data_IF_699080686166
#
_entry.id   IF_699080686166
#
_cell.length_a   1.000
_cell.length_b   1.000
_cell.length_c   1.000
_cell.angle_alpha   90.00
_cell.angle_beta   90.00
_cell.angle_gamma   90.00
#
_symmetry.space_group_name_H-M   'P 1'
#
loop_
_entity.id
_entity.type
_entity.pdbx_description
1 polymer ?
#
# COMPACT_ATOMS: atom_id res chain seq x y z
N UNK A 1 -12.81 -6.02 27.09
CA UNK A 1 -12.92 -7.30 26.30
C UNK A 1 -12.96 -5.91 25.52
N UNK A 2 -13.62 -4.90 24.96
CA UNK A 2 -13.46 -4.31 23.48
C UNK A 2 -12.37 -3.20 22.99
N UNK A 3 -11.15 -3.47 23.76
CA UNK A 3 -9.85 -2.99 23.45
C UNK A 3 -9.53 -4.11 22.89
N UNK A 4 -9.53 -5.37 23.25
CA UNK A 4 -8.88 -6.56 22.83
C UNK A 4 -9.28 -6.84 21.30
N UNK A 5 -10.47 -6.81 21.07
CA UNK A 5 -11.49 -7.21 19.61
C UNK A 5 -10.37 -6.09 18.30
N UNK A 6 -10.13 -4.99 18.79
CA UNK A 6 -9.92 -4.01 18.12
C UNK A 6 -8.73 -4.27 18.11
N UNK A 7 -7.70 -4.69 18.98
CA UNK A 7 -6.48 -5.05 18.47
C UNK A 7 -6.30 -6.05 17.33
N UNK A 8 -7.13 -7.14 17.92
CA UNK A 8 -7.07 -8.27 17.00
C UNK A 8 -7.61 -8.06 15.15
N UNK A 9 -8.56 -7.11 15.10
CA UNK A 9 -8.56 -6.65 14.19
C UNK A 9 -7.81 -5.80 13.05
N UNK A 10 -6.19 -5.39 13.76
CA UNK A 10 -5.57 -4.31 13.24
C UNK A 10 -4.56 -5.74 12.68
N UNK A 11 -4.47 -6.60 13.47
CA UNK A 11 -3.28 -7.31 13.02
C UNK A 11 -3.39 -8.33 11.28
N UNK A 12 -4.39 -8.29 10.78
CA UNK A 12 -5.21 -8.86 9.66
C UNK A 12 -4.74 -8.21 8.26
N UNK A 13 -4.58 -6.95 8.21
CA UNK A 13 -4.70 -6.48 7.11
C UNK A 13 -2.91 -6.22 7.12
N UNK A 14 -1.72 -7.32 7.33
CA UNK A 14 -0.89 -7.15 6.97
C UNK A 14 0.23 -8.13 5.69
N UNK A 15 -0.65 -8.73 4.86
CA UNK A 15 -0.34 -9.58 4.24
C UNK A 15 -0.26 -9.13 2.80
N UNK A 16 -0.58 -8.12 1.80
CA UNK A 16 -0.42 -7.51 0.70
C UNK A 16 0.80 -7.06 0.84
N UNK A 17 2.18 -7.55 0.67
CA UNK A 17 3.55 -6.79 0.48
C UNK A 17 3.96 -6.77 -0.80
N UNK A 18 4.76 -5.99 -1.28
CA UNK A 18 5.16 -6.18 -2.62
C UNK A 18 6.15 -7.73 -2.46
N UNK A 19 6.72 -8.47 -1.61
CA UNK A 19 7.26 -9.37 -1.57
C UNK A 19 6.31 -10.49 -1.75
N UNK A 20 4.64 -10.46 -1.85
CA UNK A 20 3.94 -11.64 -2.41
C UNK A 20 3.87 -11.02 -4.56
N UNK A 21 4.14 -9.85 -4.88
CA UNK A 21 3.67 -9.46 -5.65
C UNK A 21 4.71 -10.29 -6.78
N UNK A 22 4.02 -11.03 -7.66
CA UNK A 22 4.72 -11.82 -9.24
C UNK A 22 4.31 -11.18 -10.28
N UNK A 23 4.76 -10.61 -11.13
CA UNK A 23 4.25 -9.64 -12.23
C UNK A 23 3.91 -10.94 -13.62
N UNK A 24 3.03 -10.77 -14.53
CA UNK A 24 3.14 -12.01 -15.44
C UNK A 24 4.12 -11.25 -16.42
N UNK A 25 4.92 -12.45 -16.86
CA UNK A 25 6.25 -11.94 -17.91
C UNK A 25 6.14 -13.24 -18.97
N UNK A 26 6.38 -12.54 -19.94
CA UNK A 26 6.79 -13.33 -21.10
C UNK A 26 7.62 -14.76 -21.11
N UNK A 27 7.42 -16.03 -20.77
CA UNK A 27 8.31 -16.89 -20.90
C UNK A 27 9.22 -17.05 -22.16
N UNK A 28 8.41 -16.44 -23.55
CA UNK A 28 9.55 -16.99 -24.49
C UNK A 28 10.92 -15.37 -24.49
N UNK A 29 10.81 -14.89 -23.65
CA UNK A 29 11.26 -13.51 -23.63
C UNK A 29 12.06 -13.14 -22.24
N UNK A 30 11.78 -14.25 -21.47
CA UNK A 30 12.38 -14.33 -20.44
C UNK A 30 13.60 -14.66 -20.35
N UNK A 31 15.08 -13.51 -19.45
CA UNK A 31 16.47 -14.67 -19.23
C UNK A 31 16.56 -15.24 -18.39
N UNK A 32 16.96 -16.36 -18.19
CA UNK A 32 17.48 -17.34 -17.07
C UNK A 32 17.98 -16.53 -15.68
N UNK A 33 17.82 -15.11 -15.65
CA UNK A 33 18.28 -14.12 -14.44
C UNK A 33 17.24 -13.63 -13.99
N UNK A 34 15.64 -14.03 -14.62
CA UNK A 34 14.62 -13.53 -14.33
C UNK A 34 14.04 -12.84 -12.87
N UNK A 35 14.50 -15.00 -12.00
CA UNK A 35 14.55 -14.63 -10.38
C UNK A 35 14.97 -13.99 -9.86
N UNK A 36 16.60 -13.26 -10.12
CA UNK A 36 17.59 -12.63 -9.28
C UNK A 36 16.90 -11.18 -9.80
N UNK A 37 16.87 -10.44 -11.06
CA UNK A 37 16.14 -9.75 -11.29
C UNK A 37 14.84 -9.54 -10.61
N UNK A 38 13.72 -9.84 -10.36
CA UNK A 38 12.65 -9.74 -9.45
C UNK A 38 12.94 -9.65 -8.40
N UNK A 39 13.83 -10.28 -7.59
CA UNK A 39 14.36 -9.94 -6.24
C UNK A 39 14.81 -8.52 -6.20
N UNK A 40 15.63 -8.38 -7.04
CA UNK A 40 16.84 -7.12 -7.00
C UNK A 40 15.52 -5.71 -7.30
N UNK A 41 14.41 -6.32 -7.98
CA UNK A 41 13.56 -5.13 -8.42
C UNK A 41 12.53 -4.71 -7.08
N UNK A 42 12.22 -5.86 -6.20
CA UNK A 42 11.82 -5.93 -5.29
C UNK A 42 12.37 -5.09 -4.07
N UNK A 43 13.55 -5.32 -4.08
CA UNK A 43 14.19 -4.46 -2.67
C UNK A 43 14.42 -3.44 -2.94
N UNK A 44 14.69 -2.91 -4.57
CA UNK A 44 14.60 -1.46 -4.79
C UNK A 44 12.71 -0.93 -4.37
N UNK A 45 12.27 -1.80 -4.91
CA UNK A 45 10.76 -0.85 -4.38
C UNK A 45 10.75 -0.75 -2.47
N UNK A 46 11.28 -1.70 -1.90
CA UNK A 46 10.86 -1.44 -0.67
C UNK A 46 11.94 -0.50 -0.18
N UNK A 47 12.88 -0.01 -1.12
CA UNK A 47 13.99 0.64 -0.47
C UNK A 47 13.09 2.20 -0.38
N UNK A 48 11.56 2.59 -1.46
CA UNK A 48 11.02 3.65 -1.14
C UNK A 48 9.81 3.94 -0.40
N UNK A 49 9.70 5.21 0.04
CA UNK A 49 8.80 5.27 1.29
C UNK A 49 7.98 3.96 0.93
N UNK A 50 7.77 3.78 2.07
CA UNK A 50 7.15 2.49 2.36
C UNK A 50 5.39 2.97 2.26
N UNK A 51 4.41 1.90 2.44
CA UNK A 51 3.48 1.81 2.03
C UNK A 51 2.71 2.52 3.35
N UNK A 52 3.23 2.44 4.89
CA UNK A 52 2.80 2.44 5.66
C UNK A 52 3.07 4.13 5.83
N UNK A 53 4.55 4.82 5.93
CA UNK A 53 4.34 6.29 5.14
C UNK A 53 3.15 6.37 4.78
N UNK A 54 3.03 6.60 3.69
CA UNK A 54 1.47 6.24 2.59
C UNK A 54 0.39 6.46 3.59
N UNK A 55 0.23 5.32 4.22
CA UNK A 55 -0.87 5.25 5.08
C UNK A 55 -0.89 6.09 6.04
N UNK A 56 0.03 6.43 6.66
CA UNK A 56 -0.17 7.32 7.81
C UNK A 56 -0.28 8.54 7.17
N UNK A 57 -0.05 9.20 6.04
CA UNK A 57 -0.58 10.19 5.68
C UNK A 57 -1.48 10.60 4.87
N UNK A 58 -2.19 9.24 4.59
CA UNK A 58 -3.55 9.22 3.90
C UNK A 58 -4.61 9.07 5.41
N UNK A 59 -4.02 8.61 6.78
CA UNK A 59 -4.99 8.44 7.76
C UNK A 59 -5.22 9.96 8.47
N UNK A 60 -3.57 10.60 8.57
CA UNK A 60 -3.76 12.21 9.16
C UNK A 60 -4.64 13.00 8.62
N UNK A 61 -4.74 13.03 6.71
CA UNK A 61 -5.27 13.91 5.59
C UNK A 61 -7.17 13.74 6.01
N UNK A 62 -7.18 11.93 6.02
CA UNK A 62 -8.68 11.78 6.22
C UNK A 62 -8.99 11.91 7.52
N UNK A 63 -8.18 11.75 9.10
CA UNK A 63 -8.71 12.23 10.07
C UNK A 63 -9.31 14.03 10.28
N UNK A 64 -8.25 15.02 10.03
CA UNK A 64 -8.66 16.09 9.70
C UNK A 64 -9.75 16.41 8.72
N UNK A 65 -9.95 15.99 7.63
CA UNK A 65 -11.07 16.01 6.32
C UNK A 65 -12.79 15.69 6.98
N UNK A 66 -12.23 14.97 7.97
CA UNK A 66 -13.79 14.14 8.41
C UNK A 66 -14.08 14.87 9.54
N UNK A 67 -13.00 15.15 10.59
CA UNK A 67 -13.25 16.05 11.93
C UNK A 67 -14.20 17.57 11.32
N UNK A 68 -13.28 18.05 10.48
CA UNK A 68 -14.33 19.12 9.85
C UNK A 68 -15.32 19.42 9.61
N UNK A 69 -15.51 18.01 8.34
CA UNK A 69 -17.20 17.64 8.31
C UNK A 69 -17.99 17.27 10.00
N UNK A 70 -17.57 16.77 10.72
CA UNK A 70 -18.07 16.88 11.63
C UNK A 70 -18.85 17.86 12.59
N UNK A 71 -17.43 18.78 12.54
CA UNK A 71 -17.95 19.90 13.55
C UNK A 71 -18.74 20.94 12.53
N UNK A 72 -19.02 20.55 11.09
CA UNK A 72 -20.02 21.26 10.53
C UNK A 72 -21.16 21.00 10.45
N UNK A 73 -21.37 19.67 10.41
CA UNK A 73 -22.89 18.91 10.72
C UNK A 73 -22.95 18.86 11.84
N UNK A 74 -22.38 19.20 13.06
CA UNK A 74 -22.79 19.01 14.71
C UNK A 74 -23.02 17.60 15.14
N UNK A 75 -21.77 16.84 14.20
CA UNK A 75 -21.71 15.42 14.98
C UNK A 75 -20.46 15.17 15.82
N UNK A 76 -20.25 14.40 16.62
CA UNK A 76 -19.22 13.88 17.38
C UNK A 76 -17.88 14.05 16.41
N UNK A 77 -16.90 14.95 16.72
CA UNK A 77 -15.74 15.03 15.65
C UNK A 77 -14.85 13.65 16.49
N UNK A 78 -14.95 13.38 17.66
CA UNK A 78 -13.72 12.54 17.61
C UNK A 78 -14.50 10.87 16.94
N UNK A 79 -15.71 10.64 16.87
CA UNK A 79 -16.33 9.63 15.88
C UNK A 79 -15.73 9.63 14.38
N UNK A 80 -16.04 11.00 14.01
CA UNK A 80 -15.69 11.50 12.36
C UNK A 80 -14.42 10.92 12.23
N UNK A 81 -13.47 11.82 13.25
CA UNK A 81 -12.03 11.57 12.71
C UNK A 81 -11.66 10.13 13.10
N UNK A 82 -12.26 9.31 13.54
CA UNK A 82 -12.02 7.61 13.58
C UNK A 82 -12.49 7.09 12.27
N UNK A 83 -13.47 7.58 11.58
CA UNK A 83 -14.02 6.97 10.31
C UNK A 83 -12.93 7.57 9.42
N UNK A 84 -12.10 8.86 9.24
CA UNK A 84 -11.97 9.43 8.27
C UNK A 84 -10.05 8.85 8.39
N UNK A 85 -9.73 8.78 9.75
CA UNK A 85 -8.53 7.77 9.77
C UNK A 85 -7.88 6.41 9.57
N UNK A 86 -9.51 5.49 9.01
CA UNK A 86 -9.54 4.32 8.56
C UNK A 86 -9.79 4.42 7.17
N UNK A 87 -10.31 5.30 6.79
CA UNK A 87 -11.03 5.39 5.21
C UNK A 87 -9.38 6.02 4.62
N UNK A 88 -8.99 7.11 4.98
CA UNK A 88 -8.16 7.72 4.46
C UNK A 88 -6.52 6.86 4.73
N UNK A 89 -6.47 6.39 5.98
CA UNK A 89 -5.42 4.78 5.82
C UNK A 89 -5.20 3.87 5.30
N UNK A 90 -6.67 3.46 4.56
CA UNK A 90 -6.70 2.51 3.60
C UNK A 90 -6.61 2.68 2.55
N UNK A 91 -6.92 4.17 1.87
CA UNK A 91 -6.80 4.69 0.55
C UNK A 91 -4.86 4.87 0.21
N UNK A 92 -4.73 4.93 1.48
CA UNK A 92 -2.95 5.57 1.70
C UNK A 92 -1.83 4.39 1.17
N UNK A 93 -2.26 2.89 2.38
CA UNK A 93 -2.15 1.89 1.48
C UNK A 93 -2.28 0.96 0.45
N UNK A 94 -3.39 1.66 -0.18
CA UNK A 94 -3.77 1.34 -1.58
C UNK A 94 -2.64 1.67 -2.74
N UNK A 95 -2.95 3.08 -2.88
CA UNK A 95 -1.65 3.69 -3.71
C UNK A 95 -0.29 3.21 -2.91
N UNK A 96 0.03 2.91 -1.99
CA UNK A 96 1.72 2.91 -1.51
C UNK A 96 1.71 1.22 -2.31
N UNK A 97 0.88 0.45 -2.27
CA UNK A 97 1.20 -1.19 -2.75
C UNK A 97 0.94 -0.83 -4.40
N UNK A 98 -0.02 -0.41 -4.72
CA UNK A 98 0.08 0.17 -6.75
C UNK A 98 1.40 0.68 -6.96
N UNK A 99 1.85 1.90 -6.10
CA UNK A 99 3.11 2.48 -6.56
C UNK A 99 4.88 1.58 -6.42
N UNK A 100 4.05 0.43 -5.64
CA UNK A 100 5.19 -0.17 -5.34
C UNK A 100 5.87 -1.08 -6.74
N UNK A 101 4.38 -2.13 -7.03
CA UNK A 101 3.87 -2.92 -8.16
C UNK A 101 4.73 -2.00 -9.91
N UNK A 102 4.43 -1.19 -9.67
CA UNK A 102 4.48 -0.16 -10.86
C UNK A 102 6.16 0.20 -10.63
N UNK A 103 7.16 -0.18 -9.84
CA UNK A 103 8.50 0.31 -9.25
C UNK A 103 9.05 -1.22 -9.70
N UNK A 104 8.45 -2.15 -9.46
CA UNK A 104 8.89 -3.63 -9.67
C UNK A 104 8.83 -3.82 -11.44
N UNK A 105 7.35 -3.26 -11.94
CA UNK A 105 7.85 -3.46 -13.55
C UNK A 105 8.31 -2.85 -14.15
N UNK A 106 8.57 -1.22 -13.57
CA UNK A 106 9.32 -0.22 -14.90
C UNK A 106 10.81 -1.35 -14.25
N UNK A 107 10.90 -1.24 -13.32
CA UNK A 107 13.09 -1.84 -13.04
C UNK A 107 13.05 -2.78 -14.59
N UNK A 108 11.75 -4.07 -14.03
CA UNK A 108 11.97 -5.38 -14.78
C UNK A 108 11.75 -5.13 -16.30
N UNK A 109 11.36 -4.10 -16.81
CA UNK A 109 11.24 -3.51 -18.25
C UNK A 109 12.48 -2.97 -18.69
N UNK A 110 13.12 -2.55 -17.46
CA UNK A 110 14.41 -2.02 -18.01
C UNK A 110 15.54 -2.55 -17.54
N UNK A 111 15.25 -3.90 -17.58
CA UNK A 111 15.99 -4.97 -17.48
C UNK A 111 15.87 -5.97 -18.64
N UNK A 112 14.93 -5.40 -19.27
CA UNK A 112 15.04 -6.19 -20.92
C UNK A 112 13.96 -7.37 -20.55
N UNK A 113 13.24 -7.44 -19.63
CA UNK A 113 12.10 -8.31 -19.08
C UNK A 113 10.67 -7.54 -19.61
N UNK A 114 9.58 -8.67 -20.71
CA UNK A 114 8.35 -8.26 -21.26
C UNK A 114 7.62 -8.40 -19.41
N UNK A 115 7.10 -7.53 -19.32
CA UNK A 115 5.95 -7.48 -17.97
C UNK A 115 4.62 -7.05 -19.09
N UNK A 116 3.96 -8.65 -18.95
CA UNK A 116 2.86 -8.06 -19.28
C UNK A 116 1.60 -8.08 -18.59
N UNK A 117 0.74 -6.64 -18.29
CA UNK A 117 0.13 -5.87 -17.51
C UNK A 117 -0.98 -5.53 -18.59
#
# INVERSE_FOLDING_TARGET
MKLIALALAVTMTGCATTQSYNPVVDPARTSGSYYQDLQDCKNLAETQPSEASRAVAGALVGALLFAALGAAAKVDRNQMAGIGTIAGGAQGFGQGVQSQKTIVDNCLRGRGVNVLN
#
